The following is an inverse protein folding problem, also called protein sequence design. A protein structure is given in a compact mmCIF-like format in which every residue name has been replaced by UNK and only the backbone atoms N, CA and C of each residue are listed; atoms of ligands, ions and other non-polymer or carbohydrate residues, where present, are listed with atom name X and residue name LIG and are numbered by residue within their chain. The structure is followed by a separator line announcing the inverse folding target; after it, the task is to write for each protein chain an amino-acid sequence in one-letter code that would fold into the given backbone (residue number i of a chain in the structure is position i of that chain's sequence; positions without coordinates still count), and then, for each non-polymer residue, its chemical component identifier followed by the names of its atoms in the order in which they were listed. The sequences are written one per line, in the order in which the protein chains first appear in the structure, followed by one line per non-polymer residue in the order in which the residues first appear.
data_IF_254236703650
#
_entry.id   IF_254236703650
#
_cell.length_a   1.000
_cell.length_b   1.000
_cell.length_c   1.000
_cell.angle_alpha   90.00
_cell.angle_beta   90.00
_cell.angle_gamma   90.00
#
_symmetry.space_group_name_H-M   'P 1'
#
loop_
_entity.id
_entity.type
_entity.pdbx_description
1 polymer ?
#
# COMPACT_ATOMS: atom_id res chain seq x y z
N UNK A 1 -13.00 18.04 8.31
CA UNK A 1 -12.41 18.56 7.25
C UNK A 1 -11.81 17.17 7.10
N UNK A 2 -11.60 16.62 5.31
CA UNK A 2 -11.18 15.72 5.11
C UNK A 2 -9.56 15.72 5.47
N UNK A 3 -9.26 14.41 6.07
CA UNK A 3 -7.54 13.98 6.19
C UNK A 3 -7.42 13.14 5.26
N UNK A 4 -7.06 13.45 4.15
CA UNK A 4 -6.95 12.45 2.64
C UNK A 4 -6.05 11.35 3.00
N UNK A 5 -5.24 11.24 3.45
CA UNK A 5 -4.43 10.25 4.69
C UNK A 5 -4.98 9.22 4.83
N UNK A 6 -6.02 9.71 5.87
CA UNK A 6 -6.58 8.84 6.75
C UNK A 6 -7.78 8.00 6.04
N UNK A 7 -8.55 8.99 5.06
CA UNK A 7 -9.06 8.49 3.90
C UNK A 7 -8.65 7.24 3.06
N UNK A 8 -7.13 7.59 2.73
CA UNK A 8 -6.40 6.57 1.89
C UNK A 8 -6.47 5.37 2.77
N UNK A 9 -5.77 5.48 3.94
CA UNK A 9 -5.61 4.20 5.11
C UNK A 9 -6.90 3.19 5.18
N UNK A 10 -7.98 3.58 5.20
CA UNK A 10 -9.23 3.60 4.74
C UNK A 10 -9.54 2.44 3.69
N UNK A 11 -9.22 3.34 2.91
CA UNK A 11 -9.52 2.40 1.47
C UNK A 11 -8.11 1.57 0.93
N UNK A 12 -7.35 1.64 1.83
CA UNK A 12 -6.18 0.31 1.72
C UNK A 12 -6.47 -0.66 2.51
N UNK A 13 -6.92 -0.45 3.63
CA UNK A 13 -7.52 -1.72 4.35
C UNK A 13 -8.74 -2.13 3.70
N UNK A 14 -9.67 -1.57 3.16
CA UNK A 14 -10.75 -2.45 2.49
C UNK A 14 -10.35 -3.67 1.41
N UNK A 15 -8.79 -3.06 1.03
CA UNK A 15 -8.24 -4.45 -0.10
C UNK A 15 -7.59 -5.55 1.17
N UNK A 16 -8.11 -5.32 2.31
CA UNK A 16 -7.65 -6.87 3.11
C UNK A 16 -9.19 -7.10 3.00
N UNK A 17 -10.26 -6.63 3.45
CA UNK A 17 -11.51 -7.10 3.69
C UNK A 17 -12.47 -8.16 2.50
N UNK A 18 -11.81 -8.08 1.55
CA UNK A 18 -11.98 -8.76 0.41
C UNK A 18 -11.67 -10.50 0.86
N UNK A 19 -11.23 -10.54 2.01
CA UNK A 19 -11.19 -11.84 2.57
C UNK A 19 -9.85 -12.96 1.68
N UNK A 20 -9.71 -13.92 2.17
CA UNK A 20 -8.50 -14.63 1.52
C UNK A 20 -6.93 -14.46 1.86
N UNK A 21 -5.94 -14.84 1.42
CA UNK A 21 -4.71 -14.46 1.41
C UNK A 21 -4.20 -13.52 1.20
N UNK A 22 -3.51 -12.96 2.26
CA UNK A 22 -3.03 -11.79 1.72
C UNK A 22 -1.41 -11.05 2.25
N UNK A 23 -0.67 -11.84 1.31
CA UNK A 23 0.77 -10.75 1.24
C UNK A 23 0.82 -9.12 1.79
N UNK A 24 1.58 -9.29 2.75
CA UNK A 24 1.64 -7.66 2.87
C UNK A 24 3.19 -7.21 3.35
N UNK A 25 3.75 -6.45 2.70
CA UNK A 25 4.65 -5.71 2.61
C UNK A 25 5.26 -4.82 3.99
N UNK A 26 5.90 -3.96 3.65
CA UNK A 26 6.41 -2.81 4.58
C UNK A 26 5.83 -1.54 4.45
N UNK A 27 5.46 -0.85 5.85
CA UNK A 27 5.11 0.87 5.63
C UNK A 27 3.75 1.15 5.43
N UNK A 28 2.65 1.23 4.40
CA UNK A 28 1.15 1.38 4.58
C UNK A 28 0.30 0.24 4.15
N UNK A 29 0.68 -0.70 4.16
CA UNK A 29 0.32 -2.17 3.85
C UNK A 29 0.59 -2.95 5.81
N UNK A 30 1.31 -2.88 6.06
CA UNK A 30 0.98 -3.53 8.06
C UNK A 30 -0.13 -2.38 8.30
N UNK A 31 -0.03 -0.85 7.70
CA UNK A 31 -0.73 -0.31 8.35
C UNK A 31 -2.53 -0.73 8.27
N UNK A 32 -2.58 -0.71 6.77
CA UNK A 32 -3.97 -1.18 6.26
C UNK A 32 -4.13 -2.27 6.80
N UNK A 33 -3.46 -3.25 6.81
CA UNK A 33 -3.88 -4.87 7.74
C UNK A 33 -4.05 -4.96 8.89
N UNK A 34 -3.80 -3.99 9.41
CA UNK A 34 -4.04 -3.70 11.03
C UNK A 34 -5.10 -3.02 11.24
N UNK A 35 -5.40 -2.26 10.48
CA UNK A 35 -6.52 -1.30 10.11
C UNK A 35 -7.97 -2.10 9.92
N UNK A 36 -7.65 -3.02 9.05
CA UNK A 36 -8.90 -3.68 8.15
C UNK A 36 -9.39 -4.48 9.33
N UNK A 37 -8.89 -5.10 10.28
CA UNK A 37 -9.12 -6.18 11.55
C UNK A 37 -10.75 -5.22 12.20
N UNK A 38 -10.35 -3.79 12.06
CA UNK A 38 -11.14 -3.03 12.87
C UNK A 38 -12.31 -2.59 11.80
N UNK A 39 -12.63 -2.48 10.47
CA UNK A 39 -13.30 -2.39 9.81
C UNK A 39 -14.29 -3.90 9.34
N UNK A 40 -15.62 -3.27 8.55
CA UNK A 40 -16.17 -4.71 8.24
C UNK A 40 -16.01 -5.16 7.33
N UNK A 41 -16.31 -6.47 7.20
CA UNK A 41 -16.17 -7.14 5.72
C UNK A 41 -15.61 -8.58 5.84
N UNK A 42 -14.99 -9.31 4.73
CA UNK A 42 -14.86 -10.59 5.19
C UNK A 42 -13.59 -10.66 5.58
N UNK A 43 -13.44 -11.75 6.41
CA UNK A 43 -12.27 -12.07 6.90
C UNK A 43 -10.88 -12.84 6.15
N UNK A 44 -10.02 -12.30 6.41
CA UNK A 44 -8.57 -12.50 5.86
C UNK A 44 -7.34 -13.08 6.58
N UNK A 45 -6.67 -13.93 5.78
CA UNK A 45 -5.37 -14.42 6.38
C UNK A 45 -3.69 -13.07 6.09
N UNK A 46 -3.77 -12.43 7.05
CA UNK A 46 -2.25 -11.33 6.98
C UNK A 46 -0.83 -12.33 6.97
N UNK A 47 -0.46 -12.26 5.96
CA UNK A 47 0.79 -12.60 5.76
C UNK A 47 2.16 -12.12 5.25
N UNK A 48 3.32 -12.25 6.24
CA UNK A 48 4.48 -11.54 6.00
C UNK A 48 5.38 -12.09 5.07
N UNK A 49 6.63 -11.99 5.42
CA UNK A 49 7.64 -12.19 4.13
C UNK A 49 8.40 -13.32 4.92
N UNK A 50 8.64 -13.71 6.32
CA UNK A 50 9.35 -13.95 7.45
C UNK A 50 8.44 -15.30 7.88
N UNK A 51 7.34 -15.58 7.16
CA UNK A 51 6.61 -16.80 7.26
C UNK A 51 5.11 -16.46 8.70
N UNK A 52 5.03 -15.44 9.08
CA UNK A 52 4.02 -15.10 9.69
C UNK A 52 2.58 -14.73 9.18
N UNK A 53 1.92 -15.87 9.19
CA UNK A 53 0.18 -15.48 9.21
C UNK A 53 -0.54 -15.58 10.45
N UNK A 54 -1.19 -14.39 10.67
CA UNK A 54 -1.94 -13.67 11.13
C UNK A 54 -3.27 -13.64 10.91
N UNK A 55 -4.10 -14.11 11.83
CA UNK A 55 -5.56 -14.05 11.74
C UNK A 55 -6.31 -12.68 12.79
N UNK A 56 -5.90 -12.44 13.42
CA UNK A 56 -6.11 -10.95 14.12
C UNK A 56 -4.78 -9.87 13.86
N UNK A 57 -5.44 -8.96 14.13
CA UNK A 57 -4.57 -7.41 14.35
C UNK A 57 -3.33 -7.25 15.39
N UNK A 58 -2.97 -8.40 16.02
CA UNK A 58 -1.74 -8.17 17.14
C UNK A 58 -1.82 -7.46 18.23
N UNK A 59 -1.24 -7.61 19.34
CA UNK A 59 -1.55 -6.83 20.60
C UNK A 59 -0.75 -5.24 20.39
N UNK A 60 -0.20 -4.94 19.01
CA UNK A 60 0.32 -3.95 18.72
C UNK A 60 0.74 -3.96 17.14
N UNK A 61 1.00 -2.43 16.83
CA UNK A 61 1.37 -2.19 15.62
C UNK A 61 2.93 -2.84 15.28
N UNK A 62 2.92 -3.39 14.02
CA UNK A 62 4.26 -4.16 13.90
C UNK A 62 5.45 -3.12 13.67
N UNK A 63 6.51 -2.81 14.34
CA UNK A 63 7.81 -2.28 13.94
C UNK A 63 8.37 -2.85 12.25
N UNK A 64 8.13 -4.15 12.11
CA UNK A 64 8.36 -4.70 10.68
C UNK A 64 7.81 -5.88 10.34
N UNK A 65 8.09 -6.18 9.23
CA UNK A 65 7.35 -7.84 9.09
C UNK A 65 8.07 -8.72 9.71
N UNK A 66 9.38 -9.01 10.51
CA UNK A 66 9.67 -9.71 11.27
C UNK A 66 9.31 -9.06 12.97
N UNK A 67 8.28 -8.28 13.22
CA UNK A 67 8.22 -8.11 14.63
C UNK A 67 7.09 -9.03 15.45
N UNK A 68 7.70 -10.05 15.14
CA UNK A 68 7.05 -11.51 16.28
C UNK A 68 6.20 -10.70 17.52
N UNK A 69 6.81 -10.15 18.29
CA UNK A 69 6.06 -10.09 19.72
C UNK A 69 4.87 -9.02 18.97
N UNK A 70 4.80 -8.19 18.36
CA UNK A 70 3.92 -7.24 18.50
C UNK A 70 2.51 -7.96 17.92
N UNK A 71 3.23 -9.33 17.20
CA UNK A 71 1.85 -9.96 16.68
C UNK A 71 1.38 -11.44 17.11
N UNK A 72 2.70 -11.79 18.43
CA UNK A 72 2.14 -13.23 18.77
C UNK A 72 1.25 -13.82 19.24
N UNK A 73 0.46 -12.89 19.62
CA UNK A 73 -0.81 -13.24 20.13
C UNK A 73 -2.44 -13.43 19.05
N UNK A 74 -1.96 -13.03 17.72
CA UNK A 74 -2.61 -12.77 16.40
C UNK A 74 -1.98 -14.08 15.52
N UNK A 75 -0.92 -15.03 15.90
CA UNK A 75 -0.17 -15.62 14.97
C UNK A 75 -0.89 -17.20 14.89
N UNK A 76 -1.39 -17.69 13.35
CA UNK A 76 -1.97 -18.56 13.32
C UNK A 76 -1.22 -19.62 12.90
N UNK A 77 0.11 -19.41 12.02
CA UNK A 77 0.62 -20.17 11.79
C UNK A 77 2.41 -19.66 11.86
N UNK A 78 3.31 -20.21 11.60
CA UNK A 78 4.46 -19.93 10.50
C UNK A 78 5.36 -21.07 10.01
N UNK A 79 5.92 -19.86 8.80
CA UNK A 79 6.77 -20.94 8.04
C UNK A 79 7.98 -19.69 7.82
N UNK A 80 8.56 -20.43 6.88
CA UNK A 80 10.20 -19.56 6.21
C UNK A 80 9.81 -18.65 5.46
N UNK A 81 10.58 -17.76 4.93
CA UNK A 81 10.79 -16.85 4.08
C UNK A 81 10.52 -17.63 2.83
N UNK A 82 11.17 -18.61 2.49
CA UNK A 82 11.20 -19.58 1.44
C UNK A 82 9.68 -20.04 1.21
N UNK A 83 9.48 -21.11 2.28
CA UNK A 83 7.58 -20.88 1.83
C UNK A 83 6.96 -20.06 1.73
N UNK A 84 7.23 -18.56 2.10
CA UNK A 84 6.29 -18.01 1.69
C UNK A 84 6.54 -17.40 0.27
N UNK A 85 7.58 -16.81 0.19
CA UNK A 85 8.31 -16.25 -1.02
C UNK A 85 8.29 -17.04 -2.76
N UNK A 86 8.49 -18.52 -2.40
CA UNK A 86 8.99 -19.62 -3.67
C UNK A 86 7.19 -20.44 -3.70
N UNK A 87 6.92 -20.71 -2.31
CA UNK A 87 5.77 -21.69 -1.93
C UNK A 87 4.06 -21.32 -2.11
N UNK A 88 3.99 -20.12 -1.96
CA UNK A 88 2.74 -19.22 -1.71
C UNK A 88 2.47 -18.11 -2.64
N UNK A 89 4.00 -17.57 -2.82
CA UNK A 89 4.03 -16.33 -3.95
C UNK A 89 2.54 -16.20 -4.50
N UNK A 90 2.34 -17.64 -5.76
CA UNK A 90 0.99 -17.65 -6.95
C UNK A 90 -0.48 -18.12 -6.11
N UNK A 91 -0.03 -18.19 -4.35
CA UNK A 91 -1.11 -18.64 -4.03
C UNK A 91 -1.83 -17.32 -3.23
N UNK A 92 -1.00 -16.18 -2.83
CA UNK A 92 -2.18 -15.07 -2.23
C UNK A 92 -3.15 -14.77 -3.43
N UNK A 93 -3.83 -14.34 -2.88
CA UNK A 93 -5.08 -13.92 -3.26
C UNK A 93 -5.05 -12.84 -3.55
N UNK A 94 -4.04 -11.94 -3.11
CA UNK A 94 -3.44 -10.21 -3.24
C UNK A 94 -2.60 -10.35 -2.57
N UNK A 95 -1.45 -9.35 -3.15
CA UNK A 95 -0.46 -8.60 -2.62
C UNK A 95 -0.60 -6.76 -2.39
N UNK A 96 -0.50 -6.57 -1.52
CA UNK A 96 -0.33 -5.71 -1.12
C UNK A 96 1.30 -4.89 -0.44
N UNK A 97 1.80 -3.59 -1.30
CA UNK A 97 2.42 -3.93 -1.23
C UNK A 97 2.57 -1.67 -1.10
N UNK A 98 3.56 -1.16 -0.98
CA UNK A 98 4.21 -0.06 -1.03
C UNK A 98 4.62 0.83 -2.08
N UNK A 99 4.39 1.98 -2.37
CA UNK A 99 4.88 1.57 -3.77
C UNK A 99 5.26 3.73 -3.97
N UNK A 100 6.43 4.00 -3.19
CA UNK A 100 7.01 4.97 -2.77
C UNK A 100 7.57 5.51 -4.19
N UNK A 101 7.91 5.10 -4.92
CA UNK A 101 8.14 5.57 -6.37
C UNK A 101 8.37 4.31 -7.77
N UNK A 102 6.76 4.82 -8.53
CA UNK A 102 5.90 3.74 -9.16
C UNK A 102 5.98 4.50 -10.59
N UNK A 103 5.82 3.45 -11.68
CA UNK A 103 5.58 3.79 -12.84
C UNK A 103 4.16 3.49 -13.57
N UNK A 104 3.43 4.06 -14.69
CA UNK A 104 2.13 3.39 -15.24
C UNK A 104 1.84 2.21 -15.63
N UNK A 105 3.02 1.25 -15.81
CA UNK A 105 3.17 -0.05 -15.71
C UNK A 105 3.36 -0.87 -14.37
N UNK A 106 3.22 -0.13 -13.56
CA UNK A 106 2.98 -0.89 -12.41
C UNK A 106 4.58 -1.65 -11.33
N UNK A 107 5.78 -0.85 -12.52
CA UNK A 107 6.79 -1.25 -11.93
C UNK A 107 7.02 0.00 -11.02
N UNK A 108 7.97 -0.87 -10.02
CA UNK A 108 8.58 0.34 -8.87
C UNK A 108 10.19 0.40 -8.44
N UNK A 109 10.56 1.67 -8.09
CA UNK A 109 11.78 1.37 -7.79
C UNK A 109 12.31 1.75 -6.86
N UNK A 110 12.62 1.10 -5.72
CA UNK A 110 13.08 0.80 -4.19
C UNK A 110 14.79 0.67 -4.03
N UNK A 111 15.27 0.70 -5.18
CA UNK A 111 17.08 0.42 -5.57
C UNK A 111 17.73 1.83 -5.17
N UNK A 112 17.60 2.56 -6.05
CA UNK A 112 18.43 3.56 -5.70
C UNK A 112 17.93 4.99 -6.38
N UNK A 113 18.37 6.03 -7.09
CA UNK A 113 17.88 7.37 -7.29
C UNK A 113 18.93 8.02 -7.91
N UNK A 114 18.78 8.34 -9.57
CA UNK A 114 20.25 8.53 -10.04
C UNK A 114 20.56 7.53 -10.61
N UNK A 115 22.16 8.05 -11.57
CA UNK A 115 22.90 6.74 -12.24
C UNK A 115 23.09 5.69 -11.27
N UNK A 116 22.77 4.77 -12.05
CA UNK A 116 23.33 3.66 -11.25
C UNK A 116 24.61 3.28 -11.05
N UNK A 117 25.79 3.30 -11.66
CA UNK A 117 26.68 3.43 -11.29
C UNK A 117 27.52 4.56 -10.38
N UNK A 118 27.01 5.42 -9.29
CA UNK A 118 26.80 6.46 -8.81
C UNK A 118 25.84 6.83 -8.50
N UNK A 119 24.82 5.93 -7.77
CA UNK A 119 23.72 6.67 -7.36
C UNK A 119 23.84 7.76 -6.17
N UNK A 120 22.81 8.79 -6.21
CA UNK A 120 22.67 9.98 -5.56
C UNK A 120 22.13 9.80 -3.95
N UNK A 121 21.02 8.57 -4.15
CA UNK A 121 20.05 8.06 -2.52
C UNK A 121 20.46 6.31 -2.81
N UNK A 122 20.60 5.74 -2.01
CA UNK A 122 20.67 4.13 -2.23
C UNK A 122 19.51 3.82 -1.20
N UNK A 123 18.84 3.42 -1.72
CA UNK A 123 17.59 2.57 -1.36
C UNK A 123 17.54 1.45 -0.30
N UNK A 124 16.89 0.72 0.52
CA UNK A 124 16.54 -0.29 0.95
C UNK A 124 16.68 -1.54 0.29
N UNK A 125 16.49 -1.52 -1.20
CA UNK A 125 15.81 -2.48 -2.10
C UNK A 125 15.09 -3.33 -2.21
N UNK A 126 14.70 -4.16 -3.19
CA UNK A 126 13.48 -4.66 -3.05
C UNK A 126 13.06 -5.75 -1.98
N UNK A 127 13.95 -6.65 -1.43
CA UNK A 127 13.61 -7.13 -0.42
C UNK A 127 12.77 -8.38 -1.31
N UNK A 128 11.47 -9.40 -0.87
CA UNK A 128 10.55 -9.76 -1.56
C UNK A 128 9.84 -9.93 -2.49
N UNK A 129 9.94 -8.25 -2.16
CA UNK A 129 9.02 -7.49 -3.50
C UNK A 129 8.85 -8.30 -4.74
N UNK A 130 10.24 -8.00 -5.70
CA UNK A 130 10.26 -8.84 -7.08
C UNK A 130 9.75 -10.68 -7.13
N UNK A 131 9.88 -10.94 -6.44
CA UNK A 131 9.15 -12.56 -6.30
C UNK A 131 7.91 -12.72 -6.37
N UNK A 132 7.01 -11.48 -5.24
CA UNK A 132 5.33 -11.82 -4.78
C UNK A 132 5.22 -10.89 -6.09
N UNK A 133 5.74 -9.72 -6.24
CA UNK A 133 4.57 -8.83 -7.47
C UNK A 133 4.82 -9.70 -8.37
N UNK A 134 5.84 -10.61 -9.19
CA UNK A 134 6.10 -10.89 -10.76
C UNK A 134 5.13 -12.32 -10.37
N UNK A 135 4.37 -12.78 -9.44
CA UNK A 135 3.75 -13.79 -8.91
C UNK A 135 2.35 -13.36 -8.35
N UNK A 136 2.04 -12.00 -8.36
CA UNK A 136 0.85 -11.60 -7.95
C UNK A 136 -0.44 -11.85 -9.00
N UNK A 137 -1.62 -12.69 -8.42
CA UNK A 137 -2.98 -12.54 -9.22
C UNK A 137 -3.65 -11.24 -9.42
N UNK A 138 -3.46 -10.49 -8.10
CA UNK A 138 -3.84 -9.49 -8.04
C UNK A 138 -2.65 -8.42 -6.86
N UNK A 139 -2.00 -7.28 -7.92
CA UNK A 139 -1.58 -6.09 -6.72
C UNK A 139 -1.73 -5.33 -6.92
N UNK A 140 -1.77 -4.88 -5.78
CA UNK A 140 -2.19 -3.39 -4.54
C UNK A 140 -1.06 -2.58 -4.42
N UNK A 141 -0.73 -1.61 -5.12
CA UNK A 141 0.09 -0.71 -4.43
C UNK A 141 -0.28 0.48 -3.63
N UNK A 142 0.44 1.02 -2.77
CA UNK A 142 0.03 1.87 -1.59
C UNK A 142 0.81 2.76 -1.85
N UNK A 143 0.33 4.37 -2.15
CA UNK A 143 1.55 5.48 -2.54
C UNK A 143 0.74 6.19 -1.47
N UNK A 144 0.62 6.18 -0.07
CA UNK A 144 0.51 7.78 0.64
C UNK A 144 0.94 9.03 0.76
N UNK A 145 1.92 9.16 -0.32
CA UNK A 145 2.87 10.18 -0.30
C UNK A 145 1.91 11.53 -1.03
N UNK A 146 2.19 12.76 -0.78
CA UNK A 146 1.54 13.60 -1.86
C UNK A 146 2.56 14.18 -3.25
N UNK A 147 3.68 13.77 -3.09
CA UNK A 147 4.75 14.24 -4.23
C UNK A 147 4.73 13.17 -5.74
N UNK A 148 3.99 14.17 -6.49
CA UNK A 148 3.27 13.52 -8.01
C UNK A 148 4.56 13.08 -8.55
N UNK A 149 6.00 13.58 -8.16
CA UNK A 149 6.84 12.97 -9.47
C UNK A 149 7.14 11.80 -9.04
N UNK A 150 7.40 10.67 -8.26
CA UNK A 150 6.83 9.50 -7.77
C UNK A 150 6.04 9.23 -8.07
N UNK A 151 5.27 8.98 -9.25
CA UNK A 151 4.26 8.51 -9.76
C UNK A 151 4.87 8.81 -11.29
N UNK A 152 5.67 8.17 -12.38
CA UNK A 152 6.31 8.30 -13.57
C UNK A 152 5.62 7.50 -14.36
N UNK A 153 6.03 7.90 -15.59
CA UNK A 153 5.81 7.18 -16.88
C UNK A 153 6.78 5.65 -16.89
N UNK A 154 7.50 6.34 -16.23
CA UNK A 154 8.93 4.96 -16.95
C UNK A 154 9.80 5.11 -15.24
N UNK A 155 9.82 4.07 -14.47
CA UNK A 155 10.97 4.22 -13.51
C UNK A 155 12.36 3.98 -13.98
N UNK A 156 13.36 4.51 -13.34
CA UNK A 156 14.85 4.85 -13.33
C UNK A 156 15.18 3.72 -13.36
N UNK A 157 14.87 2.82 -12.64
CA UNK A 157 15.74 1.46 -12.13
C UNK A 157 14.35 0.42 -11.72
N UNK A 158 14.14 -0.76 -12.50
CA UNK A 158 13.01 -2.14 -12.25
C UNK A 158 13.58 -2.40 -11.05
N UNK A 159 12.92 -2.93 -9.90
CA UNK A 159 13.18 -3.69 -8.56
C UNK A 159 12.21 -4.49 -8.62
N UNK A 160 11.27 -4.18 -8.33
CA UNK A 160 9.71 -4.70 -8.63
C UNK A 160 8.80 -4.84 -9.98
N UNK A 161 8.36 -5.94 -10.07
CA UNK A 161 7.94 -5.73 -11.56
C UNK A 161 6.61 -6.74 -11.40
N UNK A 162 4.83 -6.30 -12.09
CA UNK A 162 3.82 -7.22 -11.77
C UNK A 162 4.36 -8.39 -12.95
N UNK A 163 3.24 -9.69 -12.79
CA UNK A 163 3.47 -10.69 -13.49
C UNK A 163 2.59 -10.23 -14.80
N UNK A 164 3.02 -10.51 -15.90
CA UNK A 164 2.21 -10.21 -17.25
C UNK A 164 0.46 -9.88 -17.30
N UNK A 165 -0.33 -11.11 -16.16
CA UNK A 165 -1.88 -11.48 -15.88
C UNK A 165 -2.22 -10.67 -14.87
N UNK A 166 -1.11 -10.46 -14.10
CA UNK A 166 -1.35 -9.32 -12.68
C UNK A 166 -2.63 -8.57 -13.25
N UNK A 167 -3.37 -7.90 -12.00
CA UNK A 167 -4.53 -7.44 -12.21
C UNK A 167 -3.57 -5.96 -10.89
N UNK A 168 -3.91 -5.11 -11.49
CA UNK A 168 -2.84 -3.74 -10.97
C UNK A 168 -2.83 -2.56 -10.32
N UNK A 169 -3.34 -2.49 -9.45
CA UNK A 169 -4.08 -1.09 -8.49
C UNK A 169 -3.27 -0.64 -8.00
N UNK A 170 -3.23 0.70 -8.06
CA UNK A 170 -2.12 1.88 -7.47
C UNK A 170 -3.60 2.75 -6.48
N UNK A 171 -3.35 2.51 -4.90
CA UNK A 171 -3.83 3.71 -4.12
C UNK A 171 -3.22 4.66 -4.20
N UNK A 172 -4.09 5.84 -3.61
CA UNK A 172 -3.02 7.14 -3.77
C UNK A 172 -4.10 7.54 -2.53
N UNK A 173 -4.06 9.14 -1.88
CA UNK A 173 -4.50 9.94 -1.13
C UNK A 173 -5.69 10.67 -2.45
N UNK A 174 -5.93 10.71 -3.26
CA UNK A 174 -6.84 11.17 -4.31
C UNK A 174 -7.37 10.53 -5.03
N UNK A 175 -7.07 9.12 -4.97
CA UNK A 175 -7.74 8.09 -5.87
C UNK A 175 -7.24 6.51 -5.85
N UNK A 176 -7.62 5.42 -6.96
CA UNK A 176 -7.05 4.27 -6.89
C UNK A 176 -7.22 4.27 -8.58
N UNK A 177 -6.33 4.03 -8.88
CA UNK A 177 -5.41 4.29 -10.47
C UNK A 177 -5.41 2.59 -11.12
N UNK A 178 -5.98 2.23 -12.16
CA UNK A 178 -5.39 0.69 -12.55
C UNK A 178 -4.39 1.08 -13.13
N UNK A 179 -3.30 0.14 -13.11
CA UNK A 179 -1.80 0.66 -13.79
C UNK A 179 -1.73 -0.65 -14.63
N UNK A 180 -0.82 -0.70 -15.81
CA UNK A 180 -0.78 -1.68 -16.74
C UNK A 180 -0.62 -0.66 -17.94
N UNK A 181 -0.92 -1.84 -19.54
CA UNK A 181 -0.49 -1.04 -20.50
C UNK A 181 -1.84 -0.05 -21.04
N UNK A 182 -3.33 -0.18 -20.67
CA UNK A 182 -3.75 0.72 -20.88
C UNK A 182 -4.29 1.69 -19.26
N UNK A 183 -3.67 2.22 -18.53
CA UNK A 183 -3.81 2.69 -17.42
C UNK A 183 -4.77 3.61 -17.47
N UNK A 184 -5.85 3.49 -16.18
CA UNK A 184 -7.20 4.19 -15.85
C UNK A 184 -7.29 4.63 -14.75
N UNK A 185 -7.58 6.33 -14.77
CA UNK A 185 -8.14 6.60 -13.22
C UNK A 185 -9.52 6.13 -13.20
N UNK A 186 -9.88 5.16 -12.17
CA UNK A 186 -10.93 4.61 -11.94
C UNK A 186 -11.49 4.96 -10.51
N UNK A 187 -10.94 5.67 -9.49
CA UNK A 187 -11.84 6.51 -8.70
C UNK A 187 -10.76 7.76 -8.52
N UNK A 188 -12.10 9.09 -8.04
CA UNK A 188 -11.54 10.09 -7.71
C UNK A 188 -12.20 10.22 -6.24
N UNK A 189 -11.37 11.04 -5.32
CA UNK A 189 -12.03 11.23 -4.01
C UNK A 189 -12.64 12.81 -4.21
N UNK A 190 -13.85 13.16 -4.00
CA UNK A 190 -14.38 14.65 -4.27
C UNK A 190 -13.62 15.54 -3.23
N UNK A 191 -13.39 16.93 -3.42
CA UNK A 191 -13.00 17.67 -2.41
C UNK A 191 -11.66 17.23 -1.77
N UNK A 192 -11.08 16.65 -2.11
CA UNK A 192 -9.50 16.10 -1.70
C UNK A 192 -8.84 17.25 -2.17
N UNK A 193 -7.88 18.06 -1.57
CA UNK A 193 -6.54 19.10 -1.64
C UNK A 193 -5.71 18.18 -2.83
N UNK A 194 -5.34 19.07 -4.03
CA UNK A 194 -4.42 18.55 -4.96
C UNK A 194 -5.18 17.58 -5.85
N UNK A 195 -6.62 16.63 -5.94
CA UNK A 195 -7.41 15.95 -6.66
C UNK A 195 -7.07 16.57 -8.43
N UNK A 196 -7.22 17.80 -8.52
CA UNK A 196 -7.19 18.35 -10.03
C UNK A 196 -5.65 18.08 -10.39
N UNK A 197 -4.63 18.75 -9.50
CA UNK A 197 -2.82 18.47 -9.61
C UNK A 197 -2.83 17.42 -9.84
N UNK A 198 -3.16 16.46 -9.61
CA UNK A 198 -2.96 14.60 -9.27
C UNK A 198 -3.67 14.43 -10.98
N UNK A 199 -4.75 14.74 -11.41
CA UNK A 199 -5.85 14.30 -12.10
C UNK A 199 -5.03 15.04 -13.49
N UNK A 200 -4.00 16.23 -13.17
CA UNK A 200 -3.10 16.48 -14.46
C UNK A 200 -2.16 16.03 -14.76
N UNK A 201 -1.27 15.44 -13.61
CA UNK A 201 -0.23 14.58 -13.53
C UNK A 201 -0.65 13.15 -14.21
N UNK A 202 -1.52 12.97 -14.03
CA UNK A 202 -1.96 11.06 -14.33
C UNK A 202 -2.59 11.38 -16.01
N UNK A 203 -3.05 12.23 -16.48
CA UNK A 203 -3.33 12.53 -17.56
C UNK A 203 -1.81 12.64 -18.72
N UNK A 204 -0.81 13.42 -18.09
CA UNK A 204 0.04 14.00 -18.52
C UNK A 204 1.15 12.54 -18.75
N UNK A 205 0.53 11.51 -17.81
CA UNK A 205 1.90 10.43 -17.84
C UNK A 205 0.85 9.14 -19.12
N UNK A 206 -0.60 9.84 -19.23
CA UNK A 206 -0.92 9.00 -20.53
C UNK A 206 -2.02 8.39 -20.01
N UNK A 207 -2.64 8.53 -18.43
CA UNK A 207 -3.80 7.62 -17.83
C UNK A 207 -5.06 8.03 -18.72
N UNK A 208 -5.69 6.98 -18.86
CA UNK A 208 -6.90 7.34 -18.98
C UNK A 208 -7.73 8.17 -17.78
N UNK A 209 -8.45 9.49 -17.59
CA UNK A 209 -9.11 10.24 -16.84
C UNK A 209 -10.13 10.97 -17.22
N UNK A 210 -10.70 9.79 -18.33
CA UNK A 210 -12.29 10.15 -18.89
C UNK A 210 -13.37 10.13 -17.71
N UNK A 211 -13.36 9.38 -17.50
CA UNK A 211 -15.08 9.18 -16.32
C UNK A 211 -14.33 8.30 -15.18
N UNK A 212 -13.10 9.14 -14.25
CA UNK A 212 -13.40 8.46 -12.75
C UNK A 212 -14.53 7.97 -12.17
N UNK A 213 -14.89 7.32 -11.35
CA UNK A 213 -15.96 6.75 -10.49
C UNK A 213 -15.83 7.98 -9.25
N UNK A 214 -16.99 8.92 -8.74
CA UNK A 214 -17.32 9.50 -7.58
C UNK A 214 -16.94 8.53 -6.28
N UNK A 215 -15.62 8.49 -5.53
CA UNK A 215 -15.34 7.54 -4.17
C UNK A 215 -16.40 7.85 -3.40
N UNK A 216 -16.94 6.67 -2.82
CA UNK A 216 -17.86 6.51 -1.49
C UNK A 216 -17.23 7.13 -0.17
N UNK A 217 -17.75 8.00 0.52
CA UNK A 217 -16.90 8.87 1.67
C UNK A 217 -16.63 7.70 2.16
N UNK A 218 -15.46 8.59 3.68
CA UNK A 218 -15.57 7.37 4.55
C UNK A 218 -16.24 7.80 6.04
N UNK A 219 -16.44 6.78 6.51
CA UNK A 219 -17.17 6.70 8.07
C UNK A 219 -16.86 7.31 8.51
N UNK A 220 -17.86 8.52 9.80
CA UNK A 220 -16.49 8.89 10.62
C UNK A 220 -15.62 7.73 11.76
N UNK A 221 -16.98 6.85 11.40
CA UNK A 221 -16.11 5.35 12.67
C UNK A 221 -14.63 4.80 11.85
N UNK A 222 -14.92 4.20 10.67
CA UNK A 222 -13.73 4.63 10.14
C UNK A 222 -12.34 5.39 10.06
N UNK A 223 -12.79 6.91 10.17
CA UNK A 223 -11.90 6.94 10.55
C UNK A 223 -11.49 7.87 11.61
N UNK A 224 -11.85 7.21 12.54
CA UNK A 224 -11.45 7.09 14.54
C UNK A 224 -10.52 6.29 14.54
N UNK A 225 -10.90 4.77 14.04
CA UNK A 225 -10.22 3.60 13.86
C UNK A 225 -8.52 4.10 12.81
N UNK A 226 -9.03 4.48 11.92
CA UNK A 226 -7.30 4.79 10.65
C UNK A 226 -6.52 6.06 11.77
N UNK A 227 -7.17 6.91 12.02
CA UNK A 227 -6.58 8.14 13.34
C UNK A 227 -5.57 7.04 14.67
N UNK A 228 -6.33 5.95 15.12
CA UNK A 228 -5.92 5.03 15.82
C UNK A 228 -4.84 4.68 15.74
N UNK A 229 -4.69 3.76 14.95
CA UNK A 229 -3.78 2.88 13.78
C UNK A 229 -2.27 4.33 13.99
N UNK A 230 -2.69 5.16 12.76
CA UNK A 230 -1.88 6.45 12.58
C UNK A 230 -1.17 7.07 14.18
N UNK A 231 -1.92 6.77 15.34
CA UNK A 231 -1.54 7.10 16.37
C UNK A 231 -0.33 6.24 17.28
N UNK A 232 -0.75 4.89 17.19
CA UNK A 232 -0.11 4.04 17.76
C UNK A 232 0.79 3.92 16.47
N UNK A 233 1.37 3.99 15.70
CA UNK A 233 1.97 3.47 14.41
C UNK A 233 3.16 5.06 14.65
N UNK A 234 3.01 6.00 14.88
CA UNK A 234 3.71 7.54 15.28
C UNK A 234 4.49 7.21 16.40
N UNK A 235 4.01 6.70 17.36
CA UNK A 235 4.13 6.06 18.61
C UNK A 235 5.56 4.94 18.29
N UNK A 236 4.93 3.92 17.81
CA UNK A 236 6.01 3.16 17.28
C UNK A 236 6.84 3.24 16.48
N UNK A 237 7.20 4.60 16.06
CA UNK A 237 8.35 4.96 14.86
C UNK A 237 8.17 5.55 13.31
N UNK A 238 6.85 4.81 13.00
CA UNK A 238 6.47 5.10 11.57
C UNK A 238 6.47 6.88 11.15
N UNK A 239 8.01 7.20 10.65
CA UNK A 239 7.66 8.22 10.09
C UNK A 239 6.36 8.68 9.19
N UNK A 240 6.30 8.11 8.64
CA UNK A 240 4.92 8.66 7.65
C UNK A 240 3.95 8.47 8.36
N UNK A 241 3.35 7.87 9.36
CA UNK A 241 2.35 7.95 10.57
C UNK A 241 2.51 9.37 11.22
N UNK A 242 3.73 9.40 11.71
CA UNK A 242 3.56 11.37 12.63
C UNK A 242 3.47 12.14 11.59
N UNK A 243 3.79 11.56 10.31
CA UNK A 243 3.70 13.09 9.25
C UNK A 243 1.96 13.10 9.36
N UNK A 244 1.70 11.93 9.10
CA UNK A 244 -0.24 11.86 8.97
C UNK A 244 -0.69 12.07 9.83
N UNK A 245 -0.50 11.91 11.35
CA UNK A 245 -1.52 11.72 12.46
C UNK A 245 -0.91 13.88 13.06
N UNK A 246 0.15 14.26 12.41
CA UNK A 246 0.13 15.81 12.58
C UNK A 246 -0.81 16.41 11.49
N UNK A 247 -1.19 15.92 10.32
CA UNK A 247 -2.14 16.65 9.35
C UNK A 247 -3.80 16.21 10.11
N UNK A 248 -3.63 15.44 11.09
CA UNK A 248 -5.20 15.15 11.58
C UNK A 248 -5.21 16.24 12.88
N UNK A 249 -3.95 16.02 13.63
CA UNK A 249 -3.76 17.31 15.04
C UNK A 249 -4.50 18.72 14.51
N UNK A 250 -4.14 19.29 13.33
CA UNK A 250 -4.30 20.43 12.64
C UNK A 250 -5.22 21.17 12.52
N UNK A 251 -6.64 19.86 12.74
CA UNK A 251 -7.88 20.04 11.96
C UNK A 251 -8.97 19.56 13.25
N UNK A 252 -8.63 19.44 14.39
CA UNK A 252 -9.05 19.45 15.74
C UNK A 252 -8.68 21.38 16.36
#
# INVERSE_FOLDING_TARGET
MSTPTVDFLVRAAREFRRGGWVFTGFHWPVLAGRLAHALDGEQFVQVFEAGAGCWDAGAAVPTSTTDYPAYADALGWRATTSDVLLGMARRFDRVVLDASNVDVLGRVNSSFLGARDRPAVRLPGGGGAPDVAAAARELVWLHGGSDLRRIQNRVEQVTAAPGARSLVRLHTRWGSVRLGVEPQLEELAADVPGAEAFTAHMRGLGVDVSAPQPRAGVSPEDRRAAAGVLAEAAERGYAVARRAHAEVEVLR
#
